data_IF_091915387560
#
_entry.id   IF_091915387560
#
_cell.length_a   1.000
_cell.length_b   1.000
_cell.length_c   1.000
_cell.angle_alpha   90.00
_cell.angle_beta   90.00
_cell.angle_gamma   90.00
#
_symmetry.space_group_name_H-M   'P 1'
#
loop_
_entity.id
_entity.type
_entity.pdbx_description
1 polymer ?
#
# COMPACT_ATOMS: atom_id res chain seq x y z
N UNK A 1 6.02 -21.28 8.96
CA UNK A 1 6.28 -22.09 10.55
C UNK A 1 5.20 -23.72 9.84
N UNK A 2 6.05 -24.23 9.10
CA UNK A 2 5.47 -25.43 8.57
C UNK A 2 6.77 -26.15 7.72
N UNK A 3 8.05 -26.17 7.73
CA UNK A 3 9.16 -26.88 7.04
C UNK A 3 9.52 -26.95 6.21
N UNK A 4 8.17 -26.29 5.38
CA UNK A 4 8.29 -26.46 3.58
C UNK A 4 9.02 -25.31 2.90
N UNK A 5 10.29 -24.83 3.85
CA UNK A 5 10.81 -23.84 3.10
C UNK A 5 10.15 -22.44 2.45
N UNK A 6 9.44 -22.05 2.93
CA UNK A 6 8.75 -20.92 2.82
C UNK A 6 9.29 -19.69 3.52
N UNK A 7 8.90 -18.56 2.93
CA UNK A 7 9.46 -16.73 3.59
C UNK A 7 8.64 -17.10 4.74
N UNK A 8 9.31 -17.03 5.88
CA UNK A 8 8.65 -17.03 7.38
C UNK A 8 8.63 -15.24 7.94
N UNK A 9 7.47 -15.29 8.50
CA UNK A 9 6.82 -14.07 8.78
C UNK A 9 6.38 -14.08 10.37
N UNK A 10 7.07 -12.83 11.59
CA UNK A 10 6.61 -12.95 12.70
C UNK A 10 6.91 -11.55 13.57
N UNK A 11 5.78 -10.66 14.36
CA UNK A 11 5.95 -9.43 14.32
C UNK A 11 5.85 -9.28 16.23
N UNK A 12 6.55 -8.28 16.71
CA UNK A 12 6.84 -7.61 17.91
C UNK A 12 6.22 -6.28 17.78
N UNK A 13 4.56 -5.98 18.96
CA UNK A 13 4.10 -4.76 19.18
C UNK A 13 4.89 -4.27 20.33
N UNK A 14 5.12 -3.18 20.69
CA UNK A 14 3.83 -1.88 20.90
C UNK A 14 4.08 -0.81 19.88
N UNK A 15 5.21 -0.04 19.72
CA UNK A 15 5.23 1.05 18.90
C UNK A 15 6.61 1.17 17.90
N UNK A 16 6.55 -0.69 17.27
CA UNK A 16 7.83 -0.38 16.33
C UNK A 16 7.74 -0.58 14.83
N UNK A 17 8.54 -0.19 14.15
CA UNK A 17 8.34 -0.69 12.35
C UNK A 17 9.06 -2.14 12.17
N UNK A 18 8.66 -2.89 11.14
CA UNK A 18 8.87 -4.08 10.71
C UNK A 18 9.44 -4.01 9.43
N UNK A 19 10.11 -4.70 9.21
CA UNK A 19 10.63 -4.75 7.79
C UNK A 19 11.26 -6.44 7.57
N UNK A 20 10.77 -6.88 6.03
CA UNK A 20 11.12 -8.55 5.62
C UNK A 20 11.88 -8.33 4.45
N UNK A 21 13.55 -9.16 4.51
CA UNK A 21 14.30 -9.45 3.84
C UNK A 21 14.70 -10.86 3.52
N UNK A 22 14.53 -11.50 1.93
CA UNK A 22 15.16 -12.79 2.07
C UNK A 22 15.33 -14.00 3.44
N UNK A 23 14.27 -13.93 4.06
CA UNK A 23 14.02 -15.22 5.12
C UNK A 23 14.14 -14.17 6.41
N UNK A 24 14.95 -12.81 6.53
CA UNK A 24 14.60 -12.33 7.65
C UNK A 24 13.89 -11.27 8.18
N UNK A 25 13.35 -11.00 9.71
CA UNK A 25 12.60 -10.07 10.24
C UNK A 25 13.29 -8.79 10.91
N UNK A 26 13.08 -7.64 10.90
CA UNK A 26 13.40 -7.06 11.63
C UNK A 26 12.58 -6.07 12.48
N UNK A 27 12.95 -6.10 13.71
CA UNK A 27 12.02 -5.69 14.58
C UNK A 27 12.61 -4.26 15.21
N UNK A 28 12.52 -2.96 15.14
CA UNK A 28 12.45 -2.10 15.86
C UNK A 28 12.29 -1.58 16.58
N UNK A 29 12.23 -1.29 18.05
CA UNK A 29 11.24 -0.66 19.13
C UNK A 29 11.67 0.85 19.20
N UNK A 30 10.40 1.64 19.40
CA UNK A 30 10.61 2.92 20.40
C UNK A 30 11.56 3.18 21.40
N UNK A 31 11.74 1.85 22.21
CA UNK A 31 12.40 1.98 23.39
C UNK A 31 13.85 1.63 22.75
N UNK A 32 14.37 1.64 21.62
CA UNK A 32 15.49 1.57 21.18
C UNK A 32 16.11 0.22 21.21
N UNK A 33 15.36 -1.04 20.72
CA UNK A 33 16.12 -1.95 20.84
C UNK A 33 15.25 -2.72 19.25
N UNK A 34 16.84 -3.35 18.72
CA UNK A 34 16.58 -3.66 17.39
C UNK A 34 16.64 -5.33 17.44
N UNK A 35 15.55 -5.91 17.11
CA UNK A 35 15.78 -7.92 17.15
C UNK A 35 16.07 -8.16 15.71
N UNK A 36 16.69 -9.13 15.60
CA UNK A 36 16.84 -9.78 14.06
C UNK A 36 16.76 -11.15 14.28
N UNK A 37 15.29 -11.74 13.40
CA UNK A 37 15.37 -13.14 13.12
C UNK A 37 15.14 -14.05 12.12
N UNK A 38 15.59 -15.35 12.04
CA UNK A 38 15.85 -15.84 11.00
C UNK A 38 15.35 -17.04 11.00
N UNK A 39 14.68 -18.03 9.77
CA UNK A 39 14.23 -18.83 9.35
C UNK A 39 15.55 -19.83 9.41
N UNK A 40 15.48 -21.10 10.41
CA UNK A 40 16.61 -22.18 10.26
C UNK A 40 16.07 -23.21 9.91
N UNK A 41 17.37 -23.91 9.05
CA UNK A 41 16.97 -24.79 8.62
C UNK A 41 16.07 -25.87 10.02
N UNK A 42 15.13 -26.92 9.78
CA UNK A 42 14.45 -27.80 10.89
C UNK A 42 13.95 -27.34 11.79
N UNK A 43 13.69 -26.03 12.11
CA UNK A 43 13.69 -25.58 13.36
C UNK A 43 11.22 -25.28 12.54
N UNK A 44 10.70 -25.24 14.03
CA UNK A 44 9.41 -25.23 13.12
C UNK A 44 9.23 -23.63 13.25
N UNK A 45 10.27 -23.08 14.29
CA UNK A 45 10.09 -21.71 14.79
C UNK A 45 11.16 -20.34 14.24
N UNK A 46 10.99 -19.01 13.73
CA UNK A 46 12.22 -18.05 14.04
C UNK A 46 12.97 -18.10 15.02
N UNK A 47 14.24 -18.24 14.81
CA UNK A 47 15.39 -17.70 15.85
C UNK A 47 15.69 -16.52 15.82
N UNK A 48 15.87 -16.07 17.20
CA UNK A 48 16.11 -14.83 17.78
C UNK A 48 18.00 -15.12 16.85
N UNK A 49 18.50 -14.20 16.23
CA UNK A 49 19.77 -14.53 15.73
C UNK A 49 20.89 -12.97 15.81
N UNK A 50 20.00 -12.08 16.16
CA UNK A 50 20.99 -11.23 17.03
C UNK A 50 19.92 -10.28 17.73
N UNK A 51 20.43 -9.47 18.76
CA UNK A 51 19.82 -8.58 19.55
C UNK A 51 20.42 -7.36 19.73
N UNK A 52 20.28 -5.64 19.20
CA UNK A 52 21.07 -4.79 19.34
C UNK A 52 20.31 -3.63 19.71
N UNK A 53 21.04 -2.35 20.84
CA UNK A 53 20.44 -1.36 20.86
C UNK A 53 20.38 -0.55 18.98
N UNK A 54 19.31 0.02 19.00
CA UNK A 54 19.05 1.39 18.26
C UNK A 54 18.48 2.38 18.84
N UNK A 55 18.72 3.78 18.28
CA UNK A 55 18.43 5.30 19.20
C UNK A 55 16.50 4.85 19.43
N UNK A 56 16.74 5.95 20.66
CA UNK A 56 15.13 6.16 21.06
C UNK A 56 14.30 6.37 19.84
N UNK A 57 13.01 6.21 20.17
CA UNK A 57 12.07 7.26 19.44
C UNK A 57 11.87 6.93 18.06
N UNK A 58 12.42 5.62 17.16
CA UNK A 58 12.32 5.01 16.27
C UNK A 58 11.00 5.44 15.79
N UNK A 59 10.89 5.63 14.50
CA UNK A 59 9.55 5.98 14.10
C UNK A 59 9.03 4.87 13.14
N UNK A 60 10.71 4.65 12.11
CA UNK A 60 10.75 4.10 10.71
C UNK A 60 11.74 3.06 10.78
N UNK A 61 11.55 2.34 9.69
CA UNK A 61 13.19 1.60 9.20
C UNK A 61 12.83 0.69 8.24
N UNK A 62 13.84 0.92 7.16
CA UNK A 62 13.88 0.39 5.62
C UNK A 62 14.97 -0.48 5.44
N UNK A 63 15.37 -1.59 4.87
CA UNK A 63 16.04 -2.29 4.57
C UNK A 63 16.63 -2.09 2.89
N UNK A 64 17.56 -1.42 2.48
CA UNK A 64 18.22 -1.23 0.97
C UNK A 64 19.27 -1.69 1.08
N UNK A 65 19.65 -1.91 0.03
CA UNK A 65 21.22 -2.60 -0.52
C UNK A 65 22.19 -2.74 0.35
N UNK A 66 21.64 -3.78 0.95
CA UNK A 66 22.13 -4.44 2.59
C UNK A 66 22.66 -3.44 3.50
N UNK A 67 21.90 -2.41 3.55
CA UNK A 67 21.95 -1.61 4.70
C UNK A 67 20.75 -1.63 5.88
N UNK A 68 20.05 -1.46 6.82
CA UNK A 68 19.54 -0.91 7.34
C UNK A 68 19.70 0.18 7.29
N UNK A 69 18.25 1.30 7.52
CA UNK A 69 18.16 2.32 8.03
C UNK A 69 16.97 2.61 8.70
N UNK A 70 17.48 3.45 9.90
CA UNK A 70 17.03 3.39 10.84
C UNK A 70 16.22 5.49 10.89
N UNK A 71 14.89 5.45 11.40
CA UNK A 71 14.65 6.98 11.35
C UNK A 71 13.81 6.89 12.56
N UNK A 72 14.19 7.88 13.23
CA UNK A 72 13.89 8.47 14.47
C UNK A 72 12.94 10.04 14.76
N UNK A 73 12.09 10.16 15.33
CA UNK A 73 10.78 10.77 15.46
C UNK A 73 11.43 12.41 15.89
N UNK A 74 12.53 12.17 15.98
CA UNK A 74 13.33 13.56 16.38
C UNK A 74 14.27 14.06 15.51
N UNK A 75 14.43 13.31 14.31
CA UNK A 75 14.87 13.77 13.12
C UNK A 75 16.08 13.28 12.56
N UNK A 76 16.53 11.98 13.40
CA UNK A 76 17.78 11.30 12.80
C UNK A 76 17.24 10.13 11.95
N UNK A 77 18.62 10.20 11.60
CA UNK A 77 18.27 8.72 9.91
C UNK A 77 19.57 8.17 10.31
N UNK A 78 19.73 6.80 10.69
CA UNK A 78 20.67 6.32 10.87
C UNK A 78 21.07 5.37 10.24
N UNK A 79 22.40 4.87 9.87
CA UNK A 79 22.48 4.36 8.86
C UNK A 79 23.42 2.41 9.74
N UNK A 80 22.80 1.44 9.68
CA UNK A 80 23.43 0.25 9.79
C UNK A 80 24.13 -0.29 8.83
N UNK A 81 25.33 -1.10 8.63
CA UNK A 81 25.87 -2.36 7.64
C UNK A 81 26.06 -3.54 8.45
N UNK A 82 25.96 -4.84 7.95
CA UNK A 82 26.23 -5.81 8.76
C UNK A 82 27.51 -6.04 8.71
N UNK A 83 27.74 -6.82 10.16
CA UNK A 83 29.28 -7.05 10.47
C UNK A 83 30.01 -8.05 10.18
N UNK A 84 31.06 -7.98 9.20
CA UNK A 84 31.56 -8.86 8.42
C UNK A 84 32.37 -9.96 9.17
N UNK A 85 32.67 -9.59 10.46
CA UNK A 85 32.94 -10.11 11.31
C UNK A 85 32.11 -11.28 12.52
N UNK A 86 32.28 -12.71 12.48
CA UNK A 86 31.16 -13.47 12.99
C UNK A 86 30.98 -13.55 14.27
N UNK A 87 32.03 -12.88 14.97
CA UNK A 87 32.45 -12.87 16.35
C UNK A 87 31.85 -11.92 16.81
N UNK A 88 30.98 -10.77 16.06
CA UNK A 88 30.34 -9.91 17.02
C UNK A 88 28.86 -10.00 17.48
N UNK A 89 28.80 -10.22 18.55
CA UNK A 89 27.66 -10.03 19.29
C UNK A 89 26.57 -9.50 18.48
N UNK A 90 26.45 -8.10 18.01
CA UNK A 90 25.49 -7.36 17.30
C UNK A 90 25.32 -7.61 15.35
N UNK A 91 24.43 -8.16 14.47
CA UNK A 91 24.66 -8.00 13.66
C UNK A 91 24.84 -7.33 12.45
N UNK A 92 24.80 -6.11 13.27
CA UNK A 92 24.94 -4.81 12.72
C UNK A 92 25.63 -3.77 13.80
N UNK A 93 25.97 -2.75 13.17
CA UNK A 93 26.81 -1.69 14.02
C UNK A 93 26.52 -0.35 12.49
N UNK A 94 26.35 0.83 13.77
CA UNK A 94 26.24 2.14 13.21
C UNK A 94 26.86 2.70 11.93
N UNK A 95 26.91 3.04 11.06
CA UNK A 95 28.16 3.72 10.18
C UNK A 95 27.87 5.27 9.51
N UNK A 96 26.40 5.67 10.00
CA UNK A 96 26.42 6.80 9.40
C UNK A 96 25.16 7.24 10.13
N UNK A 97 24.93 8.78 11.13
CA UNK A 97 23.74 9.30 11.02
C UNK A 97 23.80 10.51 10.02
N UNK A 98 22.50 10.99 9.87
CA UNK A 98 22.49 12.29 9.30
C UNK A 98 21.23 13.30 10.31
N UNK A 99 21.02 14.23 10.18
CA UNK A 99 19.91 14.89 11.16
C UNK A 99 18.90 15.47 9.71
N UNK A 100 17.60 15.65 9.78
CA UNK A 100 16.65 16.54 9.63
C UNK A 100 15.63 17.64 10.69
N UNK A 101 16.04 19.07 10.55
CA UNK A 101 15.55 19.57 11.28
C UNK A 101 13.83 19.30 11.54
N UNK A 102 13.62 18.59 11.54
CA UNK A 102 11.86 17.88 10.94
C UNK A 102 11.61 16.89 12.13
N UNK A 103 10.55 16.65 12.34
CA UNK A 103 10.18 14.96 12.88
C UNK A 103 9.60 14.38 11.64
N UNK A 104 10.27 13.19 11.97
CA UNK A 104 10.19 12.10 10.64
C UNK A 104 9.18 11.59 10.93
N UNK A 105 7.94 11.55 10.11
CA UNK A 105 7.17 10.43 9.93
C UNK A 105 7.24 9.17 9.35
N UNK A 106 7.77 8.76 8.36
CA UNK A 106 8.04 7.50 7.73
C UNK A 106 9.27 7.71 6.74
N UNK A 107 9.91 6.71 6.12
CA UNK A 107 10.86 6.48 5.44
C UNK A 107 10.03 5.70 4.56
N UNK A 108 10.56 6.68 2.78
CA UNK A 108 9.79 5.82 1.70
C UNK A 108 11.07 5.09 0.48
N UNK A 109 10.67 4.49 -0.11
CA UNK A 109 11.80 3.93 -0.89
C UNK A 109 11.54 3.82 -2.13
N UNK A 110 12.34 4.80 -3.25
CA UNK A 110 11.84 5.23 -4.34
C UNK A 110 12.85 4.06 -5.38
N UNK A 111 12.21 3.26 -6.26
CA UNK A 111 13.10 2.63 -7.57
C UNK A 111 12.95 3.60 -8.89
N UNK A 112 13.37 4.08 -8.96
CA UNK A 112 13.47 4.89 -10.55
C UNK A 112 13.42 3.48 -11.70
N UNK A 113 13.10 3.89 -12.39
CA UNK A 113 13.42 2.89 -13.86
C UNK A 113 14.33 2.41 -14.05
N UNK A 114 15.02 1.56 -15.09
CA UNK A 114 16.14 0.95 -15.06
C UNK A 114 18.12 2.09 -15.03
N UNK A 115 18.66 1.51 -14.48
CA UNK A 115 19.82 2.01 -14.40
C UNK A 115 20.11 3.18 -13.64
N UNK A 116 19.15 3.37 -12.53
CA UNK A 116 19.43 4.16 -11.56
C UNK A 116 19.22 3.40 -9.74
N UNK A 117 20.04 3.65 -9.12
CA UNK A 117 20.27 3.68 -7.52
C UNK A 117 18.91 3.68 -6.87
N UNK A 118 18.10 2.67 -6.14
CA UNK A 118 16.96 3.30 -5.08
C UNK A 118 17.39 4.38 -4.36
N UNK A 119 16.28 4.97 -4.23
CA UNK A 119 16.39 6.39 -3.50
C UNK A 119 15.79 6.10 -1.91
N UNK A 120 15.77 6.34 -1.49
CA UNK A 120 15.35 6.97 0.32
C UNK A 120 14.98 7.93 0.39
N UNK A 121 13.96 8.35 0.92
CA UNK A 121 13.24 9.41 1.29
C UNK A 121 12.97 9.18 2.74
N UNK A 122 12.90 10.39 3.44
CA UNK A 122 12.40 10.87 4.70
C UNK A 122 10.94 11.81 4.65
N UNK A 123 9.92 11.33 5.00
CA UNK A 123 8.85 12.08 4.94
C UNK A 123 8.62 13.14 6.48
N UNK A 124 8.22 14.27 6.68
CA UNK A 124 8.41 14.94 8.08
C UNK A 124 6.88 15.54 8.17
N UNK A 125 6.61 15.21 9.25
CA UNK A 125 4.73 15.85 9.88
C UNK A 125 4.35 17.16 9.47
N UNK A 126 5.38 18.07 8.63
CA UNK A 126 4.94 18.97 8.65
C UNK A 126 4.37 19.00 6.73
N UNK A 127 4.91 18.06 6.49
CA UNK A 127 4.54 17.28 5.14
C UNK A 127 6.05 17.56 4.02
N UNK A 128 6.96 18.31 4.65
CA UNK A 128 8.46 18.21 4.27
C UNK A 128 8.89 16.56 3.47
N UNK A 129 9.51 16.24 2.45
CA UNK A 129 10.30 15.44 2.26
C UNK A 129 11.72 15.55 1.66
N UNK A 130 12.49 14.68 2.02
CA UNK A 130 13.70 15.01 2.16
C UNK A 130 14.27 13.63 0.95
N UNK A 131 15.38 13.74 0.21
CA UNK A 131 15.87 12.30 -0.29
C UNK A 131 17.47 12.64 0.34
N UNK A 132 17.52 11.49 1.04
CA UNK A 132 18.62 10.68 1.31
C UNK A 132 19.15 9.97 0.39
N UNK A 133 20.82 10.87 -0.57
CA UNK A 133 21.50 10.31 -1.36
C UNK A 133 22.58 9.92 -1.25
N UNK A 134 23.31 9.01 -1.41
CA UNK A 134 24.34 8.09 -1.68
C UNK A 134 24.32 6.48 -1.16
N UNK A 135 23.90 5.37 -1.72
CA UNK A 135 23.96 4.45 -1.23
C UNK A 135 25.16 3.60 -1.50
N UNK A 136 26.41 4.35 -1.99
CA UNK A 136 27.43 3.57 -2.44
C UNK A 136 28.55 4.98 -2.84
N UNK A 137 29.39 4.22 -1.91
CA UNK A 137 30.88 4.85 -2.41
C UNK A 137 31.81 5.88 -1.32
N UNK A 138 30.99 6.78 -0.07
CA UNK A 138 31.18 7.63 0.38
C UNK A 138 30.88 7.81 1.83
N UNK A 139 31.19 7.42 3.02
CA UNK A 139 30.32 8.12 4.16
C UNK A 139 29.88 9.44 4.29
N UNK A 140 29.55 10.03 3.24
CA UNK A 140 29.16 11.29 3.45
C UNK A 140 27.21 11.19 2.59
N UNK A 141 26.21 11.16 3.39
CA UNK A 141 25.23 11.01 2.62
C UNK A 141 24.98 12.35 2.67
N UNK A 142 24.26 12.87 1.51
CA UNK A 142 23.72 14.62 1.43
C UNK A 142 22.35 13.82 1.43
N UNK A 143 20.93 15.00 2.44
CA UNK A 143 19.78 15.01 2.77
C UNK A 143 19.54 16.64 2.02
N UNK A 144 18.75 16.19 0.69
CA UNK A 144 17.89 17.45 -0.20
C UNK A 144 16.71 17.45 -0.31
N UNK A 145 16.16 18.92 0.27
CA UNK A 145 14.68 18.74 -0.15
C UNK A 145 14.43 18.17 -1.51
N UNK A 146 13.67 17.29 -1.66
CA UNK A 146 12.75 16.67 -2.82
C UNK A 146 11.29 17.38 -3.34
N UNK A 147 11.72 17.71 -4.17
CA UNK A 147 10.54 18.91 -4.81
C UNK A 147 10.13 17.56 -6.00
N UNK A 148 9.40 16.40 -5.30
CA UNK A 148 8.16 15.39 -6.08
C UNK A 148 6.98 16.18 -6.23
N UNK A 149 6.19 15.37 -7.04
CA UNK A 149 4.64 16.09 -7.86
C UNK A 149 4.33 16.50 -6.99
N UNK A 150 3.29 18.07 -7.19
CA UNK A 150 2.70 18.95 -6.79
C UNK A 150 1.73 18.06 -5.68
N UNK A 151 2.28 18.72 -3.85
CA UNK A 151 1.41 18.49 -3.32
C UNK A 151 -0.15 19.20 -3.50
N UNK A 152 -0.76 18.31 -3.15
CA UNK A 152 -2.27 19.25 -2.68
C UNK A 152 -2.43 19.49 -1.01
N UNK A 153 -2.69 20.27 -0.64
CA UNK A 153 -2.73 20.46 1.07
C UNK A 153 -3.18 19.78 1.85
N UNK A 154 -3.54 18.30 1.74
CA UNK A 154 -4.84 17.46 2.43
C UNK A 154 -3.95 16.80 3.08
N UNK A 155 -3.58 17.33 4.10
CA UNK A 155 -2.61 16.36 4.78
C UNK A 155 -1.53 15.29 4.71
N UNK A 156 -1.30 14.37 5.75
CA UNK A 156 -0.46 13.75 5.87
C UNK A 156 -1.07 12.42 4.45
N UNK A 157 -0.01 12.22 3.85
CA UNK A 157 0.19 11.13 2.37
C UNK A 157 1.43 10.15 2.51
N UNK A 158 0.62 8.89 2.18
CA UNK A 158 1.58 7.99 1.65
C UNK A 158 1.87 7.95 0.62
N UNK A 159 3.06 7.58 0.51
CA UNK A 159 3.93 7.39 -0.91
C UNK A 159 4.12 5.79 -1.36
N UNK A 160 3.42 5.22 -2.33
CA UNK A 160 3.34 3.46 -2.91
C UNK A 160 4.36 3.74 -3.99
N UNK A 161 5.62 3.50 -4.50
CA UNK A 161 6.49 3.39 -5.39
C UNK A 161 6.57 2.30 -5.88
N UNK A 162 7.30 2.31 -7.09
CA UNK A 162 7.69 1.44 -7.72
C UNK A 162 6.52 0.63 -8.40
N UNK A 163 5.14 0.88 -8.83
CA UNK A 163 4.15 0.13 -8.76
C UNK A 163 4.14 -0.15 -10.46
N UNK A 164 3.89 -1.42 -10.67
CA UNK A 164 3.71 -1.89 -12.48
C UNK A 164 2.02 -2.30 -12.41
N UNK A 165 1.55 -2.29 -13.38
CA UNK A 165 0.24 -1.92 -13.92
C UNK A 165 -0.09 -2.13 -15.38
N UNK A 166 0.11 -2.69 -15.95
CA UNK A 166 0.35 -4.01 -17.51
C UNK A 166 1.65 -3.70 -18.02
N UNK A 167 1.67 -2.23 -18.83
CA UNK A 167 2.81 -2.54 -19.29
C UNK A 167 3.42 -0.88 -19.18
N UNK A 168 3.29 -0.63 -17.86
CA UNK A 168 3.91 0.79 -17.57
C UNK A 168 4.30 0.41 -15.98
N UNK A 169 5.45 0.69 -15.62
CA UNK A 169 6.70 0.56 -15.04
C UNK A 169 6.89 1.92 -14.04
N UNK A 170 7.20 1.84 -12.60
CA UNK A 170 7.81 2.49 -11.98
C UNK A 170 7.07 3.84 -11.51
N UNK A 171 5.26 3.51 -11.64
CA UNK A 171 4.87 4.37 -10.95
C UNK A 171 4.74 4.68 -9.90
N UNK A 172 4.13 5.65 -9.26
CA UNK A 172 3.87 6.07 -7.87
C UNK A 172 2.73 6.95 -7.74
N UNK A 173 1.86 5.81 -6.87
CA UNK A 173 0.79 6.36 -6.17
C UNK A 173 0.68 7.36 -4.77
N UNK A 174 0.31 8.84 -4.58
CA UNK A 174 -0.11 9.35 -3.54
C UNK A 174 -1.00 8.52 -2.61
N UNK A 175 -1.36 8.93 -1.35
CA UNK A 175 -2.75 8.22 -0.68
C UNK A 175 -2.73 9.20 0.37
N UNK A 176 -3.56 10.21 0.46
CA UNK A 176 -4.25 10.84 1.56
C UNK A 176 -4.97 10.09 2.73
N UNK A 177 -4.51 10.73 3.84
CA UNK A 177 -5.75 10.24 5.04
C UNK A 177 -6.92 10.55 5.10
N UNK A 178 -7.53 11.53 3.91
CA UNK A 178 -8.96 11.61 3.82
C UNK A 178 -9.04 11.00 2.75
N UNK A 179 -8.36 10.04 2.33
CA UNK A 179 -9.26 9.12 1.74
C UNK A 179 -8.81 9.14 0.12
N UNK A 180 -7.83 10.43 -0.49
CA UNK A 180 -7.52 10.20 -1.36
C UNK A 180 -6.73 9.50 -2.20
N UNK A 181 -6.86 8.51 -3.03
CA UNK A 181 -5.40 7.65 -4.03
C UNK A 181 -5.03 8.27 -5.37
N UNK A 182 -3.89 9.10 -5.42
CA UNK A 182 -3.48 9.31 -7.41
C UNK A 182 -2.58 8.61 -6.93
N UNK A 183 -2.79 8.11 -8.87
CA UNK A 183 -1.78 7.78 -9.28
C UNK A 183 -0.94 8.18 -10.40
N UNK A 184 0.52 8.22 -10.26
CA UNK A 184 0.90 8.97 -11.35
C UNK A 184 2.07 8.51 -12.01
N UNK A 185 2.67 8.48 -13.84
CA UNK A 185 3.28 7.91 -14.20
C UNK A 185 4.79 8.17 -13.83
N UNK A 186 5.64 6.85 -14.34
CA UNK A 186 7.08 7.42 -14.11
C UNK A 186 7.91 9.33 -14.40
N UNK A 187 7.17 9.55 -15.18
CA UNK A 187 7.18 11.16 -15.86
C UNK A 187 6.76 11.75 -14.78
N UNK A 188 5.46 11.61 -13.36
CA UNK A 188 5.09 12.52 -12.60
C UNK A 188 3.58 13.60 -13.35
N UNK A 189 3.13 12.21 -14.32
CA UNK A 189 2.03 12.59 -14.99
C UNK A 189 0.87 12.08 -14.07
N UNK A 190 0.05 12.72 -13.36
CA UNK A 190 -1.37 12.10 -12.97
C UNK A 190 -2.03 11.16 -13.47
N UNK A 191 -2.60 9.61 -13.39
CA UNK A 191 -3.19 8.94 -14.19
C UNK A 191 -4.37 9.07 -13.98
N UNK A 192 -4.56 8.86 -12.51
CA UNK A 192 -6.48 9.18 -12.27
C UNK A 192 -5.91 9.18 -10.68
N UNK A 193 -7.20 9.78 -10.11
CA UNK A 193 -7.58 10.13 -8.36
C UNK A 193 -8.70 8.80 -8.20
N UNK A 194 -8.75 8.61 -7.11
CA UNK A 194 -10.26 7.75 -6.15
C UNK A 194 -9.84 7.91 -5.23
N UNK A 195 -11.15 8.55 -4.73
CA UNK A 195 -11.57 8.76 -3.45
C UNK A 195 -12.26 7.73 -2.72
N UNK A 196 -11.65 7.24 -1.41
CA UNK A 196 -12.60 6.34 -0.76
C UNK A 196 -13.21 7.11 0.48
N UNK A 197 -14.44 6.39 0.63
CA UNK A 197 -15.23 7.05 1.60
C UNK A 197 -14.97 6.97 3.12
N UNK A 198 -13.82 6.62 3.42
CA UNK A 198 -13.27 6.31 4.61
C UNK A 198 -12.02 6.99 4.69
N UNK A 199 -11.29 7.31 5.87
CA UNK A 199 -9.74 7.96 5.89
C UNK A 199 -8.96 6.92 6.50
N UNK A 200 -7.44 7.58 5.73
CA UNK A 200 -6.78 6.26 5.85
C UNK A 200 -5.75 5.92 6.75
N UNK A 201 -5.55 4.68 7.27
CA UNK A 201 -4.48 4.57 8.15
C UNK A 201 -2.90 4.23 7.54
N UNK A 202 -2.88 3.27 6.50
CA UNK A 202 -1.81 2.92 6.11
C UNK A 202 -1.69 2.72 4.30
N UNK A 203 -0.81 2.51 3.39
CA UNK A 203 -0.82 2.15 2.26
C UNK A 203 0.44 1.25 1.81
N UNK A 204 0.54 0.25 1.20
CA UNK A 204 1.36 0.07 0.40
C UNK A 204 1.17 -0.56 -0.58
N UNK A 205 2.08 -1.43 -1.18
CA UNK A 205 2.59 -2.23 -2.68
C UNK A 205 2.30 -3.87 -2.61
N UNK A 206 1.32 -4.19 -3.20
CA UNK A 206 1.65 -5.61 -3.00
C UNK A 206 1.63 -6.39 -4.67
N UNK A 207 2.96 -6.82 -4.79
CA UNK A 207 3.09 -7.34 -5.96
C UNK A 207 2.50 -8.27 -6.08
N UNK A 208 1.87 -8.39 -7.33
CA UNK A 208 0.99 -9.47 -7.78
C UNK A 208 1.18 -9.79 -9.13
N UNK A 209 1.22 -10.83 -9.48
CA UNK A 209 1.13 -11.93 -11.21
C UNK A 209 0.13 -11.72 -12.06
N UNK A 210 -0.08 -11.40 -12.92
CA UNK A 210 -1.36 -11.43 -14.10
C UNK A 210 -1.34 -12.70 -14.31
N UNK A 211 -2.60 -12.90 -15.35
CA UNK A 211 -2.90 -15.01 -15.49
C UNK A 211 -1.56 -15.12 -16.87
N UNK A 212 -1.42 -13.73 -17.66
CA UNK A 212 -0.02 -14.07 -18.73
C UNK A 212 1.35 -13.82 -18.20
N UNK A 213 1.06 -13.82 -16.70
CA UNK A 213 2.57 -13.98 -16.58
C UNK A 213 2.91 -12.50 -16.04
N UNK A 214 2.08 -11.64 -16.61
CA UNK A 214 3.31 -10.25 -16.26
C UNK A 214 3.12 -9.54 -14.99
N UNK A 215 3.96 -8.59 -14.45
CA UNK A 215 4.11 -7.91 -12.98
C UNK A 215 2.29 -7.19 -13.29
N UNK A 216 1.11 -7.06 -12.14
CA UNK A 216 0.13 -6.41 -11.93
C UNK A 216 0.19 -6.44 -10.89
N UNK A 217 1.13 -5.04 -10.34
CA UNK A 217 0.74 -4.75 -8.70
C UNK A 217 -0.78 -3.83 -8.65
N UNK A 218 -0.86 -4.05 -7.23
CA UNK A 218 -1.93 -3.38 -6.41
C UNK A 218 -1.52 -2.59 -5.25
N UNK A 219 -2.31 -1.41 -5.61
CA UNK A 219 -2.53 -0.02 -4.55
C UNK A 219 -3.23 -0.86 -3.28
N UNK A 220 -2.11 -1.28 -1.91
CA UNK A 220 -3.19 -1.77 -1.07
C UNK A 220 -3.47 -0.93 -0.26
N UNK A 221 -4.51 -0.30 0.33
CA UNK A 221 -5.06 0.77 1.01
C UNK A 221 -5.65 0.45 2.56
N UNK A 222 -5.37 0.67 4.03
CA UNK A 222 -6.17 -0.05 4.97
C UNK A 222 -6.62 1.41 5.71
N UNK A 223 -7.80 1.40 5.82
CA UNK A 223 -8.38 2.57 6.67
C UNK A 223 -8.81 2.48 8.51
N UNK A 224 -8.81 3.14 9.18
CA UNK A 224 -9.43 2.97 10.17
C UNK A 224 -10.38 2.17 10.52
N UNK A 225 -11.19 2.20 9.44
CA UNK A 225 -12.55 0.74 10.21
C UNK A 225 -12.17 -0.51 9.99
N UNK A 226 -10.94 -0.40 9.61
CA UNK A 226 -10.31 -1.89 8.93
C UNK A 226 -10.85 -2.40 7.74
N UNK A 227 -11.80 -1.25 7.13
CA UNK A 227 -11.83 -1.69 5.33
C UNK A 227 -10.13 -2.11 4.41
N UNK A 228 -9.64 -2.83 3.86
CA UNK A 228 -8.84 -2.73 3.10
C UNK A 228 -9.44 -2.30 1.22
N UNK A 229 -8.68 -1.80 0.83
CA UNK A 229 -9.13 -1.52 -0.78
C UNK A 229 -7.73 -2.52 -1.62
N UNK A 230 -7.90 -2.59 -2.34
CA UNK A 230 -6.61 -3.46 -3.22
C UNK A 230 -7.20 -2.62 -4.90
N UNK A 231 -6.15 -2.11 -5.27
CA UNK A 231 -6.63 -1.23 -6.34
C UNK A 231 -5.82 -1.18 -7.50
N UNK A 232 -6.23 -1.38 -8.72
CA UNK A 232 -5.21 -0.86 -9.79
C UNK A 232 -5.87 -0.01 -10.84
N UNK A 233 -7.01 0.50 -11.07
CA UNK A 233 -8.24 1.50 -11.57
C UNK A 233 -8.90 1.70 -10.66
N UNK A 234 -9.39 3.04 -11.21
CA UNK A 234 -11.09 3.26 -10.36
C UNK A 234 -12.25 2.42 -10.23
N UNK A 235 -11.62 1.74 -11.80
CA UNK A 235 -12.73 0.25 -12.20
C UNK A 235 -11.89 -1.41 -11.77
N UNK A 236 -11.21 -1.11 -11.06
CA UNK A 236 -10.32 -2.39 -10.67
C UNK A 236 -10.43 -2.43 -9.15
N UNK A 237 -11.25 -2.46 -8.75
CA UNK A 237 -10.97 -2.43 -6.88
C UNK A 237 -11.57 -3.71 -6.18
N UNK A 238 -11.20 -3.99 -5.39
CA UNK A 238 -11.29 -5.11 -4.62
C UNK A 238 -11.28 -4.65 -3.08
N UNK A 239 -13.04 -4.22 -2.67
CA UNK A 239 -13.06 -4.40 -0.85
C UNK A 239 -13.45 -5.78 0.04
N UNK A 240 -12.50 -5.48 0.80
CA UNK A 240 -12.75 -6.25 1.43
C UNK A 240 -12.43 -5.62 3.22
N UNK A 241 -12.74 -6.97 4.19
CA UNK A 241 -12.32 -6.10 5.67
C UNK A 241 -11.89 -7.31 6.25
N UNK A 242 -10.31 -6.36 6.88
CA UNK A 242 -9.46 -7.05 8.32
C UNK A 242 -10.63 -7.11 9.14
N UNK A 243 -10.48 -8.28 9.79
CA UNK A 243 -10.59 -8.91 11.31
C UNK A 243 -11.14 -8.00 12.51
N UNK A 244 -10.27 -7.22 12.53
CA UNK A 244 -10.15 -6.09 13.90
C UNK A 244 -9.52 -4.89 12.76
N UNK A 245 -10.26 -3.63 13.56
CA UNK A 245 -9.94 -2.47 12.61
C UNK A 245 -8.81 -1.42 13.66
N UNK A 246 -8.17 -0.17 13.22
CA UNK A 246 -7.40 0.35 13.67
C UNK A 246 -6.02 -0.66 13.40
N UNK A 247 -5.31 -0.95 12.12
CA UNK A 247 -3.99 -1.95 12.19
C UNK A 247 -2.70 -1.12 11.22
N UNK A 248 -1.62 -1.44 11.36
CA UNK A 248 -0.55 -0.98 10.85
C UNK A 248 -0.81 -2.26 9.72
N UNK A 249 -0.45 -1.69 8.44
CA UNK A 249 -0.34 -2.61 7.60
C UNK A 249 0.35 -3.12 6.42
N UNK A 250 1.21 -3.73 5.93
CA UNK A 250 2.60 -3.77 4.27
C UNK A 250 2.28 -5.08 4.09
N UNK A 251 2.45 -5.26 2.74
CA UNK A 251 2.38 -6.26 1.49
C UNK A 251 3.36 -6.70 1.34
N UNK A 252 4.06 -8.04 1.34
CA UNK A 252 5.23 -8.63 1.17
C UNK A 252 4.64 -9.61 -0.18
N UNK A 253 5.74 -10.10 -1.13
CA UNK A 253 6.23 -11.37 -1.51
C UNK A 253 7.00 -12.53 -1.12
N UNK A 254 5.96 -13.41 -0.94
CA UNK A 254 7.03 -14.61 -0.20
C UNK A 254 7.18 -14.86 -1.47
N UNK A 255 8.85 -15.56 -1.15
CA UNK A 255 9.18 -16.59 -2.45
C UNK A 255 9.17 -17.87 -1.58
N UNK A 256 8.69 -18.64 -3.07
CA UNK A 256 8.99 -20.46 -2.15
C UNK A 256 10.27 -20.73 -2.52
N UNK A 257 10.54 -22.03 -2.57
CA UNK A 257 11.23 -22.95 -3.25
C UNK A 257 11.43 -22.98 -5.12
N UNK A 258 10.22 -22.48 -5.45
CA UNK A 258 10.08 -22.29 -7.03
C UNK A 258 10.11 -20.82 -7.50
N UNK A 259 10.69 -20.42 -6.71
CA UNK A 259 10.75 -19.05 -7.15
C UNK A 259 9.28 -18.03 -7.55
N UNK A 260 8.08 -18.81 -7.47
CA UNK A 260 6.84 -18.29 -7.12
C UNK A 260 6.35 -17.29 -5.81
N UNK A 261 6.07 -15.95 -6.23
CA UNK A 261 6.18 -15.24 -5.07
C UNK A 261 4.70 -15.49 -5.06
N UNK A 262 4.15 -15.67 -3.68
CA UNK A 262 3.13 -15.79 -2.81
C UNK A 262 2.99 -14.35 -2.35
N UNK A 263 1.99 -13.45 -2.85
CA UNK A 263 1.65 -12.11 -2.18
C UNK A 263 0.96 -12.47 -1.00
N UNK A 264 1.52 -11.63 0.52
CA UNK A 264 1.27 -11.40 1.00
C UNK A 264 0.53 -10.27 1.59
N UNK A 265 -0.47 -10.18 3.08
CA UNK A 265 -0.77 -8.74 3.34
C UNK A 265 -0.65 -9.23 4.85
N UNK A 266 0.13 -8.52 5.23
CA UNK A 266 0.06 -8.31 6.74
C UNK A 266 -0.37 -7.38 7.80
N UNK A 267 -1.50 -7.29 8.82
CA UNK A 267 -2.08 -6.70 9.27
C UNK A 267 -1.66 -6.68 10.74
N UNK A 268 -1.39 -5.57 11.85
CA UNK A 268 -0.89 -5.62 13.06
C UNK A 268 -2.03 -4.55 13.36
N UNK A 269 -2.86 -4.83 14.27
CA UNK A 269 -4.23 -4.44 15.07
C UNK A 269 -3.35 -3.52 16.29
N UNK A 270 -4.05 -2.45 16.72
CA UNK A 270 -3.71 -1.69 17.97
C UNK A 270 -3.43 -2.38 19.39
N UNK A 271 -4.46 -3.61 19.43
CA UNK A 271 -4.26 -4.47 20.71
C UNK A 271 -2.90 -5.25 20.26
N UNK A 272 -1.88 -5.54 19.03
CA UNK A 272 -0.81 -5.98 18.81
C UNK A 272 -0.98 -7.48 17.82
N UNK A 273 -2.31 -7.68 17.86
CA UNK A 273 -2.58 -8.78 17.34
C UNK A 273 -2.48 -8.89 15.88
N UNK A 274 -1.74 -9.99 15.19
CA UNK A 274 -1.21 -10.00 13.70
C UNK A 274 -1.71 -10.50 12.98
N UNK A 275 -2.28 -10.69 11.97
CA UNK A 275 -3.21 -11.18 10.66
C UNK A 275 -2.12 -11.22 9.45
N UNK A 276 -2.61 -12.84 9.02
CA UNK A 276 -1.96 -12.87 7.75
C UNK A 276 -2.70 -13.69 6.67
N UNK A 277 -2.34 -12.27 5.88
CA UNK A 277 -3.19 -13.04 4.59
C UNK A 277 -2.83 -13.36 3.33
N UNK A 278 -2.76 -15.06 3.30
CA UNK A 278 -1.52 -15.70 2.10
C UNK A 278 -2.54 -15.85 0.99
N UNK A 279 -1.86 -15.92 0.29
CA UNK A 279 -2.79 -16.92 -0.95
C UNK A 279 -3.87 -16.15 -1.67
N UNK A 280 -3.61 -14.57 -1.42
CA UNK A 280 -4.67 -13.63 -1.58
C UNK A 280 -4.69 -13.01 -3.36
N UNK A 281 -3.52 -13.80 -4.29
CA UNK A 281 -3.74 -13.11 -5.42
C UNK A 281 -4.57 -13.81 -6.44
N UNK A 282 -5.24 -15.50 -6.60
CA UNK A 282 -6.25 -16.03 -7.36
C UNK A 282 -7.76 -14.77 -6.95
N UNK A 283 -7.51 -14.80 -5.13
CA UNK A 283 -8.97 -14.19 -4.85
C UNK A 283 -9.05 -13.02 -5.98
N UNK A 284 -7.53 -11.92 -5.45
CA UNK A 284 -7.32 -10.42 -5.92
C UNK A 284 -7.83 -10.30 -7.11
N UNK A 285 -6.70 -11.37 -8.20
CA UNK A 285 -7.30 -11.62 -9.66
C UNK A 285 -8.82 -11.44 -9.52
N UNK A 286 -9.20 -12.78 -9.47
CA UNK A 286 -11.06 -12.61 -9.40
C UNK A 286 -11.65 -11.47 -9.19
N UNK A 287 -11.33 -10.93 -7.85
CA UNK A 287 -12.65 -9.68 -7.58
C UNK A 287 -11.63 -8.43 -8.33
N UNK A 288 -10.42 -8.06 -9.26
CA UNK A 288 -10.53 -6.95 -9.73
C UNK A 288 -10.62 -7.32 -11.35
N UNK A 289 -10.69 -8.34 -11.80
CA UNK A 289 -11.41 -8.92 -13.29
C UNK A 289 -12.45 -9.27 -13.54
N UNK A 290 -13.27 -9.94 -12.44
CA UNK A 290 -14.49 -9.58 -12.43
C UNK A 290 -15.03 -8.40 -12.55
N UNK A 291 -15.59 -7.98 -13.85
CA UNK A 291 -16.53 -7.54 -14.14
C UNK A 291 -17.90 -7.38 -13.34
N UNK A 292 -18.14 -5.99 -12.63
CA UNK A 292 -19.08 -6.26 -11.91
C UNK A 292 -20.57 -6.38 -12.44
N UNK A 293 -21.94 -7.43 -11.70
CA UNK A 293 -22.65 -7.19 -12.87
C UNK A 293 -23.20 -5.85 -13.28
N UNK A 294 -22.97 -5.04 -12.65
CA UNK A 294 -23.13 -3.49 -12.99
C UNK A 294 -22.07 -3.12 -14.27
N UNK A 295 -21.09 -3.54 -14.09
CA UNK A 295 -19.98 -2.87 -15.39
C UNK A 295 -20.70 -3.86 -16.50
N UNK A 296 -20.93 -5.32 -16.50
CA UNK A 296 -21.92 -6.34 -17.88
C UNK A 296 -22.96 -5.72 -18.02
N UNK A 297 -23.52 -5.43 -17.74
CA UNK A 297 -24.66 -4.30 -17.61
C UNK A 297 -24.67 -3.28 -18.18
N UNK A 298 -23.50 -1.82 -18.23
CA UNK A 298 -23.14 -1.20 -18.66
C UNK A 298 -22.68 -1.27 -19.94
N UNK A 299 -21.64 -2.51 -19.91
CA UNK A 299 -21.46 -3.08 -21.25
C UNK A 299 -22.10 -3.76 -21.95
N UNK A 300 -23.41 -3.77 -21.65
CA UNK A 300 -24.72 -4.85 -22.59
C UNK A 300 -25.09 -3.97 -23.63
N UNK A 301 -25.61 -3.94 -24.43
CA UNK A 301 -25.94 -3.38 -25.97
C UNK A 301 -27.51 -2.93 -25.68
N UNK A 302 -28.12 -3.78 -24.56
CA UNK A 302 -29.12 -2.67 -24.04
C UNK A 302 -29.06 -2.05 -22.94
N UNK A 303 -27.92 -1.60 -22.79
CA UNK A 303 -27.40 -0.68 -21.41
C UNK A 303 -27.04 0.55 -22.38
N UNK A 304 -26.19 0.31 -23.40
CA UNK A 304 -25.59 1.38 -24.70
C UNK A 304 -26.76 2.28 -25.28
N UNK A 305 -28.15 1.03 -25.46
CA UNK A 305 -29.48 1.99 -25.87
C UNK A 305 -30.43 2.68 -24.97
N UNK A 306 -29.95 2.09 -23.65
CA UNK A 306 -30.49 3.51 -22.71
C UNK A 306 -29.91 5.04 -22.34
N UNK A 307 -28.47 4.76 -22.38
CA UNK A 307 -27.60 5.85 -21.84
C UNK A 307 -27.81 6.81 -22.58
N UNK A 308 -28.36 6.88 -23.57
CA UNK A 308 -28.33 8.30 -24.34
C UNK A 308 -29.09 9.42 -23.63
N UNK A 309 -29.07 10.73 -23.48
CA UNK A 309 -29.78 11.71 -22.96
C UNK A 309 -31.25 11.82 -23.47
N UNK A 310 -31.73 11.59 -24.40
CA UNK A 310 -32.97 11.09 -25.39
C UNK A 310 -33.87 10.42 -24.62
N UNK A 311 -33.19 8.93 -24.42
CA UNK A 311 -33.56 7.76 -23.67
C UNK A 311 -33.72 7.60 -22.72
N UNK A 312 -32.81 8.16 -21.79
CA UNK A 312 -33.25 8.75 -20.14
C UNK A 312 -34.26 9.25 -19.93
N UNK A 313 -34.33 10.39 -20.91
CA UNK A 313 -35.33 11.28 -20.28
C UNK A 313 -36.73 10.83 -21.08
N UNK A 314 -36.93 9.91 -21.99
CA UNK A 314 -38.12 9.10 -22.13
C UNK A 314 -38.65 8.06 -21.07
N UNK A 315 -37.34 7.07 -20.89
CA UNK A 315 -37.50 5.98 -19.61
C UNK A 315 -38.35 6.74 -18.13
N UNK A 316 -37.46 8.13 -17.99
CA UNK A 316 -38.14 8.73 -16.96
C UNK A 316 -39.20 9.28 -16.45
N UNK A 317 -39.59 9.77 -17.80
CA UNK A 317 -41.13 10.19 -18.49
C UNK A 317 -42.05 9.63 -18.28
N UNK A 318 -41.99 8.28 -18.84
CA UNK A 318 -42.70 7.37 -19.08
C UNK A 318 -42.76 6.61 -16.96
N UNK A 319 -41.75 6.66 -16.61
CA UNK A 319 -41.90 6.30 -14.68
C UNK A 319 -42.56 7.14 -14.06
N UNK A 320 -42.13 8.71 -14.26
CA UNK A 320 -43.29 9.55 -13.39
C UNK A 320 -44.86 9.11 -13.84
N UNK A 321 -45.08 8.85 -15.32
CA UNK A 321 -46.45 8.94 -15.35
C UNK A 321 -46.86 7.55 -15.09
N UNK A 322 -46.15 6.67 -15.06
CA UNK A 322 -46.79 5.22 -14.36
C UNK A 322 -46.41 4.86 -13.21
N UNK A 323 -45.69 5.44 -12.66
CA UNK A 323 -45.62 5.45 -11.11
C UNK A 323 -44.91 7.29 -10.24
N UNK A 324 -46.48 7.98 -10.30
CA UNK A 324 -45.74 9.03 -9.94
C UNK A 324 -45.60 9.88 -8.48
N UNK A 325 -45.68 8.58 -7.63
CA UNK A 325 -45.12 8.54 -6.10
C UNK A 325 -43.56 8.02 -6.02
N UNK A 326 -43.14 7.79 -7.14
CA UNK A 326 -41.82 7.15 -6.78
C UNK A 326 -40.48 7.89 -7.41
N UNK A 327 -41.14 8.96 -8.11
CA UNK A 327 -40.06 9.96 -8.60
C UNK A 327 -39.10 10.68 -7.68
N UNK A 328 -37.93 10.59 -7.80
CA UNK A 328 -36.96 11.06 -7.31
C UNK A 328 -35.99 12.22 -7.35
N UNK A 329 -36.33 12.50 -8.90
CA UNK A 329 -35.26 13.68 -9.05
C UNK A 329 -36.12 14.26 -10.48
N UNK A 330 -36.47 15.80 -10.84
CA UNK A 330 -37.09 16.73 -11.23
C UNK A 330 -35.96 17.22 -12.65
N UNK A 331 -34.94 16.39 -12.37
CA UNK A 331 -33.70 16.79 -13.46
C UNK A 331 -34.26 16.53 -14.70
N UNK A 332 -33.91 17.32 -16.51
CA UNK A 332 -34.50 17.73 -17.13
C UNK A 332 -33.22 16.91 -17.92
N UNK A 333 -32.18 16.03 -17.47
CA UNK A 333 -31.06 15.58 -17.90
C UNK A 333 -30.72 14.37 -16.43
N UNK A 334 -31.62 13.07 -16.59
CA UNK A 334 -31.53 12.34 -15.58
C UNK A 334 -30.33 11.62 -15.92
N UNK A 335 -29.32 11.69 -14.97
CA UNK A 335 -27.98 10.44 -15.06
C UNK A 335 -28.57 9.06 -15.18
N UNK A 336 -27.94 8.06 -15.30
CA UNK A 336 -28.10 6.98 -15.21
C UNK A 336 -28.40 6.36 -13.94
N UNK A 337 -27.83 6.69 -12.41
CA UNK A 337 -28.09 6.00 -11.41
C UNK A 337 -29.52 7.18 -10.92
N UNK A 338 -29.89 8.05 -11.15
CA UNK A 338 -30.91 8.49 -11.37
C UNK A 338 -32.27 7.96 -11.52
N UNK A 339 -31.82 7.51 -12.76
CA UNK A 339 -32.81 6.63 -13.52
C UNK A 339 -32.88 4.96 -12.44
N UNK A 340 -31.84 4.41 -12.84
CA UNK A 340 -31.95 3.04 -11.22
C UNK A 340 -32.40 3.26 -10.32
N UNK A 341 -32.31 4.27 -9.54
CA UNK A 341 -32.80 4.85 -8.10
C UNK A 341 -34.32 4.88 -8.50
N UNK A 342 -34.88 5.57 -9.58
CA UNK A 342 -36.18 5.85 -9.82
C UNK A 342 -36.93 4.14 -10.10
N UNK A 343 -36.51 3.48 -10.75
CA UNK A 343 -36.50 2.33 -10.61
C UNK A 343 -36.76 1.13 -9.80
N UNK A 344 -35.83 1.33 -8.86
CA UNK A 344 -35.95 0.25 -7.56
C UNK A 344 -36.71 1.13 -6.75
N UNK A 345 -37.00 2.67 -6.53
CA UNK A 345 -38.04 2.81 -5.97
C UNK A 345 -39.85 2.49 -6.02
N UNK A 346 -39.97 1.58 -7.11
CA UNK A 346 -41.01 1.20 -8.02
C UNK A 346 -41.26 0.30 -6.78
N UNK A 347 -42.58 0.02 -5.78
CA UNK A 347 -42.58 -1.41 -5.18
C UNK A 347 -43.63 -1.97 -6.44
N UNK A 348 -43.29 -2.79 -7.17
CA UNK A 348 -44.08 -3.82 -7.92
C UNK A 348 -45.03 -4.51 -6.29
N UNK A 349 -46.29 -4.39 -6.74
CA UNK A 349 -47.72 -5.05 -5.66
C UNK A 349 -47.50 -7.04 -6.59
N UNK A 350 -47.21 -7.41 -5.47
CA UNK A 350 -47.04 -8.93 -6.00
C UNK A 350 -48.44 -9.34 -6.44
#
# INVERSE_FOLDING_TARGET
MDGDGATELLFGSLMGKVSIFKTRIIVATAEGKCSVFRSVEGAEVLQLCSDFNVALNVCDVVHLNNELIVATRDGRVLVYRPNMNHDELAEYSQVAQMEIDDEIETLIVLRPKADTSPQVLARCFSGEVYSISGLNVEDKREIVSWDGPPRENEGVTFVVGDIELGAEQGMNALVSMNGLVSLFSSSGERQWDFQLPEAVVNADKLEMTASNGDRQDAIVVCTWSGQMYAIQSERRLVRFRMLLPGCSMFCVGIRDFSAHIDPTIVGISTSGTVFVYRDVQETLIRGLQDSTLADKVRESPVFAQINTPEKRKEVMDKLRKTFPHSAVSNSDTPSVEELIQAMLAVQLQA
#
